data_IF_526941068330
#
_entry.id   IF_526941068330
#
_cell.length_a   1.000
_cell.length_b   1.000
_cell.length_c   1.000
_cell.angle_alpha   90.00
_cell.angle_beta   90.00
_cell.angle_gamma   90.00
#
_symmetry.space_group_name_H-M   'P 1'
#
loop_
_entity.id
_entity.type
_entity.pdbx_description
1 polymer ?
#
# COMPACT_ATOMS: atom_id res chain seq x y z
N UNK A 1 7.32 10.15 0.75
CA UNK A 1 7.40 11.31 2.04
C UNK A 1 8.41 12.66 1.28
N UNK A 2 10.01 12.53 1.26
CA UNK A 2 10.72 13.53 1.12
C UNK A 2 10.37 13.57 -0.79
N UNK A 3 11.02 12.69 -1.42
CA UNK A 3 10.94 13.17 -2.77
C UNK A 3 10.12 12.81 -3.72
N UNK A 4 9.22 12.28 -3.21
CA UNK A 4 7.62 12.32 -4.12
C UNK A 4 6.75 12.59 -3.94
N UNK A 5 5.99 12.97 -2.07
CA UNK A 5 4.68 13.75 -1.84
C UNK A 5 5.38 15.24 -1.12
N UNK A 6 6.61 15.71 -1.61
CA UNK A 6 6.94 17.28 -1.31
C UNK A 6 6.48 17.19 0.27
N UNK A 7 6.73 15.97 0.89
CA UNK A 7 6.40 16.82 2.85
C UNK A 7 7.83 16.43 3.35
N UNK A 8 8.52 17.81 2.58
CA UNK A 8 9.92 17.91 3.43
C UNK A 8 10.04 19.84 3.30
N UNK A 9 11.04 19.50 4.35
CA UNK A 9 11.98 21.39 4.41
C UNK A 9 12.08 21.58 2.60
N UNK A 10 12.12 20.75 1.61
CA UNK A 10 12.93 21.23 0.50
C UNK A 10 11.60 21.92 -0.38
N UNK A 11 10.36 21.91 0.13
CA UNK A 11 9.28 22.20 -0.31
C UNK A 11 8.60 20.82 -1.33
N UNK A 12 6.96 21.45 -1.88
CA UNK A 12 6.26 20.71 -2.53
C UNK A 12 6.49 20.03 -3.41
N UNK A 13 7.93 19.87 -4.01
CA UNK A 13 8.56 19.77 -5.22
C UNK A 13 9.03 17.80 -5.44
N UNK A 14 8.68 17.17 -6.28
CA UNK A 14 8.84 15.97 -7.09
C UNK A 14 10.25 15.77 -7.54
N UNK A 15 10.79 15.18 -6.94
CA UNK A 15 12.60 14.67 -7.23
C UNK A 15 12.35 13.34 -8.09
N UNK A 16 11.29 12.63 -8.41
CA UNK A 16 11.07 11.37 -9.52
C UNK A 16 10.16 10.83 -8.62
N UNK A 17 9.49 9.87 -9.13
CA UNK A 17 8.66 8.78 -9.22
C UNK A 17 9.07 7.43 -9.58
N UNK A 18 8.68 5.97 -8.95
CA UNK A 18 8.54 4.96 -9.49
C UNK A 18 7.29 4.84 -10.23
N UNK A 19 7.58 5.04 -11.77
CA UNK A 19 6.49 4.60 -12.46
C UNK A 19 6.69 2.74 -12.49
N UNK A 20 5.83 2.14 -12.83
CA UNK A 20 5.64 0.99 -13.13
C UNK A 20 6.81 0.38 -14.36
N UNK A 21 7.25 0.03 -14.47
CA UNK A 21 8.14 -0.50 -15.43
C UNK A 21 7.85 -1.62 -16.05
N UNK A 22 6.90 -0.86 -17.39
CA UNK A 22 6.55 -2.11 -18.32
C UNK A 22 7.56 -2.51 -19.32
N UNK A 23 7.69 -3.59 -19.99
CA UNK A 23 8.89 -4.36 -20.82
C UNK A 23 8.92 -3.54 -22.06
N UNK A 24 9.63 -2.74 -22.39
CA UNK A 24 9.81 -2.17 -23.60
C UNK A 24 9.77 -0.48 -23.82
N UNK A 25 9.66 -0.12 -22.48
CA UNK A 25 9.62 1.58 -22.94
C UNK A 25 10.75 2.53 -22.12
N UNK A 26 11.17 2.26 -21.17
CA UNK A 26 11.81 2.38 -19.89
C UNK A 26 13.40 1.98 -20.17
N UNK A 27 14.05 2.73 -21.23
CA UNK A 27 15.80 2.93 -21.23
C UNK A 27 16.01 4.32 -20.84
N UNK A 28 15.35 5.10 -20.33
CA UNK A 28 15.51 6.64 -19.87
C UNK A 28 15.18 7.05 -19.29
N UNK A 29 14.88 7.00 -17.99
CA UNK A 29 14.39 7.65 -16.62
C UNK A 29 15.68 7.65 -15.95
N UNK A 30 16.84 8.20 -16.42
CA UNK A 30 17.75 9.17 -15.32
C UNK A 30 17.13 10.13 -14.62
N UNK A 31 17.63 10.08 -13.51
CA UNK A 31 17.09 11.00 -12.12
C UNK A 31 17.80 12.55 -12.70
N UNK A 32 17.31 13.40 -12.79
CA UNK A 32 18.03 14.91 -13.46
C UNK A 32 17.34 15.68 -12.22
N UNK A 33 18.94 15.46 -11.30
CA UNK A 33 18.68 16.45 -10.22
C UNK A 33 20.08 16.41 -9.92
N UNK A 34 20.20 17.67 -9.03
CA UNK A 34 22.16 17.87 -9.20
C UNK A 34 22.57 17.21 -8.03
N UNK A 35 23.60 17.29 -7.92
CA UNK A 35 24.30 15.99 -6.33
C UNK A 35 23.93 17.42 -5.34
N UNK A 36 24.01 18.64 -5.39
CA UNK A 36 23.42 19.49 -3.78
C UNK A 36 22.03 19.20 -3.78
N UNK A 37 21.07 18.57 -5.22
CA UNK A 37 19.75 18.29 -4.64
C UNK A 37 19.52 17.35 -3.72
N UNK A 38 20.51 16.39 -4.45
CA UNK A 38 20.61 14.68 -4.14
C UNK A 38 21.04 14.46 -2.50
N UNK A 39 21.95 15.66 -1.85
CA UNK A 39 22.97 15.60 -0.70
C UNK A 39 21.76 16.85 -0.09
N UNK A 40 21.01 17.35 -0.41
CA UNK A 40 19.70 17.87 0.80
C UNK A 40 18.54 16.81 0.97
N UNK A 41 18.10 16.11 -0.51
CA UNK A 41 17.28 14.91 0.04
C UNK A 41 17.98 13.95 1.26
N UNK A 42 19.09 13.57 0.80
CA UNK A 42 19.93 12.71 2.29
C UNK A 42 19.32 13.20 3.07
N UNK A 43 20.44 14.20 3.41
CA UNK A 43 20.26 15.16 4.89
C UNK A 43 18.71 15.15 5.02
N UNK A 44 17.71 14.99 4.50
CA UNK A 44 16.38 15.54 5.22
C UNK A 44 15.72 13.99 5.53
N UNK A 45 16.14 13.10 4.73
CA UNK A 45 15.90 11.61 4.97
C UNK A 45 16.71 11.22 6.25
N UNK A 46 18.16 11.72 6.92
CA UNK A 46 18.61 11.35 7.78
C UNK A 46 18.03 11.98 9.46
N UNK A 47 17.43 12.76 8.98
CA UNK A 47 16.81 13.87 9.77
C UNK A 47 15.41 13.49 10.29
N UNK A 48 14.41 12.83 9.58
CA UNK A 48 13.44 12.44 9.62
C UNK A 48 13.62 11.01 10.41
N UNK A 49 14.17 10.20 9.84
CA UNK A 49 14.42 8.94 10.72
C UNK A 49 15.20 9.36 12.07
N UNK A 50 15.99 10.27 12.35
CA UNK A 50 16.59 10.60 13.63
C UNK A 50 15.43 10.87 14.72
N UNK A 51 14.16 11.66 14.17
CA UNK A 51 13.41 12.36 15.00
C UNK A 51 12.79 11.31 15.39
N UNK A 52 12.01 10.35 14.35
CA UNK A 52 11.21 9.39 14.37
C UNK A 52 11.51 8.30 15.56
N UNK A 53 13.17 7.84 15.38
CA UNK A 53 13.86 7.26 16.66
C UNK A 53 13.75 7.87 17.47
N UNK A 54 14.19 9.25 17.66
CA UNK A 54 14.14 9.91 18.99
C UNK A 54 12.56 9.94 19.74
N UNK A 55 11.71 10.22 19.07
CA UNK A 55 10.55 10.47 19.33
C UNK A 55 10.21 8.58 20.31
N UNK A 56 10.18 7.69 19.12
CA UNK A 56 10.48 6.52 19.81
C UNK A 56 10.97 6.34 21.14
N UNK A 57 12.12 6.20 20.97
CA UNK A 57 12.86 6.13 22.24
C UNK A 57 12.04 6.45 23.39
N UNK A 58 12.07 8.05 23.47
CA UNK A 58 11.53 9.17 24.25
C UNK A 58 10.37 8.29 24.82
N UNK A 59 9.28 7.89 24.00
CA UNK A 59 8.18 7.23 24.30
C UNK A 59 8.18 6.71 25.34
N UNK A 60 8.70 5.55 24.76
CA UNK A 60 9.23 4.23 25.05
C UNK A 60 10.06 4.21 26.81
N UNK A 61 10.86 5.39 26.63
CA UNK A 61 11.61 5.57 28.36
C UNK A 61 10.50 5.97 28.74
N UNK A 62 9.70 7.13 28.52
CA UNK A 62 8.43 8.00 29.65
C UNK A 62 7.50 6.42 30.03
N UNK A 63 7.38 5.28 28.87
CA UNK A 63 6.64 4.64 29.63
C UNK A 63 7.35 3.13 29.76
N UNK A 64 8.54 3.54 30.28
CA UNK A 64 9.14 2.22 30.57
C UNK A 64 8.41 1.03 31.37
N UNK A 65 7.43 1.34 32.60
CA UNK A 65 6.94 0.65 33.44
C UNK A 65 5.87 -0.09 32.48
N UNK A 66 5.37 0.05 31.40
CA UNK A 66 4.57 -0.22 30.42
C UNK A 66 5.15 -1.27 29.77
N UNK A 67 5.98 -0.95 29.66
CA UNK A 67 6.72 -1.90 28.48
C UNK A 67 7.70 -2.97 29.38
N UNK A 68 7.85 -2.89 30.60
CA UNK A 68 7.84 -3.88 31.12
C UNK A 68 7.13 -4.86 31.57
N UNK A 69 6.29 -4.20 31.80
CA UNK A 69 4.58 -5.13 32.08
C UNK A 69 4.44 -5.64 31.14
N UNK A 70 4.54 -5.59 29.58
CA UNK A 70 3.75 -5.99 28.43
C UNK A 70 5.08 -6.90 28.69
N UNK A 71 6.27 -6.99 28.30
CA UNK A 71 7.21 -8.04 28.29
C UNK A 71 7.07 -9.25 29.06
N UNK A 72 7.23 -9.11 30.32
CA UNK A 72 6.71 -9.99 31.41
C UNK A 72 5.45 -10.76 31.10
N UNK A 73 4.25 -10.05 30.41
CA UNK A 73 3.13 -10.81 30.26
C UNK A 73 3.71 -11.65 29.06
N UNK A 74 4.27 -11.10 28.07
CA UNK A 74 4.84 -11.59 26.61
C UNK A 74 5.93 -12.60 27.08
N UNK A 75 6.11 -12.93 28.34
CA UNK A 75 6.84 -14.08 28.41
C UNK A 75 5.86 -15.07 28.89
N UNK A 76 4.96 -14.75 29.81
CA UNK A 76 4.04 -15.64 29.99
C UNK A 76 3.20 -16.57 29.60
N UNK A 77 3.02 -15.30 28.36
CA UNK A 77 2.01 -15.52 27.24
C UNK A 77 2.37 -15.19 26.15
N UNK A 78 2.79 -16.21 24.96
CA UNK A 78 3.56 -15.87 23.81
C UNK A 78 3.22 -14.88 22.80
N UNK A 79 1.64 -14.68 22.99
CA UNK A 79 0.65 -13.92 21.88
C UNK A 79 -0.30 -13.07 23.34
N UNK A 80 -0.35 -11.99 22.53
CA UNK A 80 -1.21 -10.86 22.97
C UNK A 80 -1.95 -10.20 22.24
N UNK A 81 -3.55 -10.44 22.35
CA UNK A 81 -4.43 -9.49 21.36
C UNK A 81 -4.63 -7.99 21.42
N UNK A 82 -5.10 -7.25 20.70
CA UNK A 82 -5.31 -5.83 21.23
C UNK A 82 -6.06 -5.34 22.39
N UNK A 83 -7.06 -6.23 22.57
CA UNK A 83 -8.10 -5.64 23.65
C UNK A 83 -7.25 -6.01 25.06
N UNK A 84 -6.40 -6.66 24.98
CA UNK A 84 -5.37 -7.49 26.56
C UNK A 84 -4.40 -6.56 26.17
N UNK A 85 -3.42 -5.95 25.14
CA UNK A 85 -2.73 -4.98 25.40
C UNK A 85 -3.04 -3.78 25.34
N UNK A 86 -4.30 -3.35 24.79
CA UNK A 86 -5.30 -1.83 25.90
C UNK A 86 -5.02 -1.57 27.33
N UNK A 87 -5.62 -3.14 27.70
CA UNK A 87 -5.80 -3.05 29.10
C UNK A 87 -4.59 -3.57 30.17
N UNK A 88 -3.48 -3.62 29.59
CA UNK A 88 -2.19 -3.50 30.36
C UNK A 88 -1.53 -2.32 30.55
N UNK A 89 -1.84 -1.20 29.42
CA UNK A 89 -1.59 0.01 28.93
C UNK A 89 -2.37 0.94 30.30
N UNK A 90 -3.78 0.25 29.80
CA UNK A 90 -4.63 1.29 30.79
C UNK A 90 -4.18 1.47 32.12
N UNK A 91 -3.88 -0.03 32.83
CA UNK A 91 -3.67 -0.75 33.84
C UNK A 91 -2.85 -0.10 34.63
N UNK A 92 -1.22 -0.03 33.51
CA UNK A 92 0.37 0.70 33.99
C UNK A 92 0.35 2.48 33.74
N UNK A 93 -0.53 2.77 33.18
CA UNK A 93 -0.54 4.23 32.74
C UNK A 93 -1.61 5.48 32.40
N UNK A 94 -2.67 4.61 32.57
CA UNK A 94 -3.97 5.34 32.86
C UNK A 94 -4.65 5.20 30.97
N UNK A 95 -6.06 5.25 31.64
CA UNK A 95 -7.04 5.44 30.09
C UNK A 95 -6.85 6.91 29.22
N UNK A 96 -5.72 8.07 29.45
CA UNK A 96 -5.55 8.94 28.69
C UNK A 96 -4.57 8.67 27.78
N UNK A 97 -3.87 7.80 27.70
CA UNK A 97 -2.89 7.29 26.83
C UNK A 97 -2.99 6.71 25.13
N UNK A 98 -4.31 5.88 25.37
CA UNK A 98 -4.57 5.35 24.33
C UNK A 98 -5.35 6.32 23.02
N UNK A 99 -4.88 6.32 21.97
CA UNK A 99 -5.68 6.87 20.82
C UNK A 99 -7.20 6.21 20.73
N UNK A 100 -7.96 7.13 20.61
CA UNK A 100 -9.52 6.82 20.12
C UNK A 100 -9.40 5.90 19.23
N UNK A 101 -9.55 4.13 19.25
CA UNK A 101 -9.60 3.59 18.23
C UNK A 101 -11.23 3.56 17.90
N UNK A 102 -11.95 3.84 16.90
CA UNK A 102 -12.94 3.73 16.24
C UNK A 102 -13.19 2.24 17.02
N UNK A 103 -14.02 1.76 17.26
CA UNK A 103 -14.22 -0.08 17.92
C UNK A 103 -14.33 -0.42 15.99
N UNK A 104 -13.85 -0.99 15.45
CA UNK A 104 -14.42 -1.84 14.09
C UNK A 104 -15.61 -2.67 14.68
N UNK A 105 -16.59 -2.45 14.70
CA UNK A 105 -17.40 -3.06 15.50
C UNK A 105 -17.00 -4.84 14.39
N UNK A 106 -16.91 -6.05 15.38
CA UNK A 106 -16.70 -7.57 15.04
C UNK A 106 -17.43 -7.88 13.98
N UNK A 107 -16.97 -8.25 12.42
CA UNK A 107 -17.51 -8.34 11.89
C UNK A 107 -17.87 -10.31 12.60
N UNK A 108 -19.10 -10.38 12.47
CA UNK A 108 -19.66 -11.73 12.65
C UNK A 108 -18.50 -12.51 11.94
N UNK A 109 -17.98 -13.53 11.86
CA UNK A 109 -17.56 -14.62 11.05
C UNK A 109 -18.91 -14.88 10.01
N UNK A 110 -18.34 -14.79 8.68
CA UNK A 110 -19.07 -14.71 7.11
C UNK A 110 -19.27 -16.53 7.21
N UNK A 111 -20.56 -17.17 7.85
CA UNK A 111 -21.34 -17.85 8.13
C UNK A 111 -22.14 -17.69 7.10
N UNK A 112 -21.46 -18.00 6.00
CA UNK A 112 -22.34 -18.80 4.42
C UNK A 112 -21.65 -19.26 3.12
N UNK A 113 -21.68 -19.89 2.46
CA UNK A 113 -20.84 -20.18 1.13
C UNK A 113 -21.93 -19.27 0.23
N UNK A 114 -21.57 -18.26 -0.14
CA UNK A 114 -22.79 -17.98 -1.47
C UNK A 114 -23.11 -18.44 -2.29
N UNK A 115 -23.48 -19.36 -2.57
CA UNK A 115 -24.00 -20.22 -4.01
C UNK A 115 -23.78 -18.98 -5.24
N UNK A 116 -23.01 -19.19 -5.96
CA UNK A 116 -22.49 -18.52 -7.34
C UNK A 116 -23.63 -18.29 -8.02
N UNK A 117 -24.50 -17.37 -8.19
CA UNK A 117 -25.17 -17.01 -9.63
C UNK A 117 -24.64 -17.36 -11.23
N UNK A 118 -25.47 -18.79 -11.18
CA UNK A 118 -25.06 -19.25 -12.30
C UNK A 118 -25.38 -18.78 -13.56
N UNK A 119 -24.98 -17.01 -14.08
CA UNK A 119 -25.19 -16.31 -15.42
C UNK A 119 -25.70 -17.61 -16.32
N UNK A 120 -26.70 -17.16 -17.06
CA UNK A 120 -27.23 -18.08 -18.10
C UNK A 120 -26.38 -17.84 -19.29
N UNK A 121 -25.20 -18.25 -20.23
CA UNK A 121 -24.55 -17.99 -20.83
C UNK A 121 -25.62 -18.26 -22.05
N UNK A 122 -26.35 -16.92 -22.78
CA UNK A 122 -27.21 -17.61 -23.65
C UNK A 122 -26.07 -17.70 -24.80
N UNK A 123 -26.75 -18.65 -25.66
CA UNK A 123 -25.22 -19.16 -27.02
C UNK A 123 -25.72 -18.27 -27.93
N UNK A 124 -24.54 -17.36 -28.60
CA UNK A 124 -24.57 -16.53 -29.62
C UNK A 124 -24.40 -17.61 -30.89
N UNK A 125 -25.77 -17.02 -30.99
CA UNK A 125 -26.40 -17.65 -32.56
C UNK A 125 -25.31 -17.30 -33.54
N UNK A 126 -24.45 -17.71 -34.55
CA UNK A 126 -23.95 -17.09 -35.87
C UNK A 126 -25.05 -17.06 -36.49
N UNK A 127 -25.40 -15.54 -36.79
CA UNK A 127 -26.10 -15.37 -37.82
C UNK A 127 -25.07 -15.68 -39.17
N UNK A 128 -25.77 -16.34 -39.95
CA UNK A 128 -25.51 -16.80 -41.64
C UNK A 128 -26.35 -15.88 -42.30
N UNK A 129 -25.23 -14.24 -42.81
CA UNK A 129 -25.80 -13.76 -43.65
C UNK A 129 -24.56 -14.25 -45.34
N UNK A 130 -25.04 -15.67 -45.71
CA UNK A 130 -24.30 -16.00 -47.06
C UNK A 130 -26.09 -15.55 -48.04
N UNK A 131 -24.96 -13.98 -48.78
CA UNK A 131 -25.83 -13.86 -50.00
C UNK A 131 -24.79 -13.14 -51.14
N UNK A 132 -24.68 -14.66 -52.45
CA UNK A 132 -23.10 -15.07 -52.73
C UNK A 132 -23.17 -13.68 -53.56
N UNK A 133 -22.18 -13.92 -53.97
CA UNK A 133 -21.65 -12.98 -55.65
C UNK A 133 -20.51 -14.46 -55.78
N UNK A 134 -20.78 -14.79 -57.06
CA UNK A 134 -20.35 -16.61 -57.36
C UNK A 134 -18.16 -15.82 -58.06
N UNK A 135 -17.65 -16.97 -57.88
CA UNK A 135 -16.07 -16.58 -58.40
C UNK A 135 -16.24 -16.74 -60.20
N UNK A 136 -15.32 -15.98 -60.53
CA UNK A 136 -14.75 -16.25 -62.23
C UNK A 136 -14.50 -15.36 -62.48
N UNK A 137 -13.22 -15.56 -63.25
CA UNK A 137 -12.86 -14.39 -64.30
C UNK A 137 -11.66 -13.56 -64.45
N UNK A 138 -10.67 -13.69 -65.05
CA UNK A 138 -9.92 -12.47 -65.79
C UNK A 138 -9.14 -11.82 -65.10
N UNK A 139 -8.16 -12.32 -64.76
CA UNK A 139 -6.65 -11.38 -65.25
C UNK A 139 -6.57 -11.18 -66.48
N UNK A 140 -6.19 -10.08 -66.64
CA UNK A 140 -5.52 -9.69 -67.71
C UNK A 140 -4.18 -8.37 -67.51
N UNK A 141 -2.91 -8.60 -68.03
CA UNK A 141 -1.71 -8.06 -67.81
C UNK A 141 -1.74 -6.44 -68.01
N UNK A 142 -0.69 -5.64 -67.77
CA UNK A 142 -0.19 -4.62 -67.83
C UNK A 142 -0.89 -3.11 -68.73
N UNK A 143 -0.14 -2.12 -67.75
CA UNK A 143 0.53 -0.89 -68.06
C UNK A 143 1.31 -0.57 -67.60
#
# INVERSE_FOLDING_TARGET
>A
MVCEWGMSDLGPITFGGEDEVFLGRDFAKMREFSEETASAVDREIHRLCDEGYRDALDILKRHEKVLRKLAEVLYEQETLLSKEVDAIIIEAAGENILPVREREKETEPASKPQEEPKEAVQPLRPEDDAQGIAPGDAVPDMA
#
